data_IF_898346741212
#
_entry.id   IF_898346741212
#
_cell.length_a   1.000
_cell.length_b   1.000
_cell.length_c   1.000
_cell.angle_alpha   90.00
_cell.angle_beta   90.00
_cell.angle_gamma   90.00
#
_symmetry.space_group_name_H-M   'P 1'
#
loop_
_entity.id
_entity.type
_entity.pdbx_description
1 polymer ?
#
# COMPACT_ATOMS: atom_id res chain seq x y z
N UNK A 1 15.88 -4.14 -0.42
CA UNK A 1 14.44 -4.46 0.06
C UNK A 1 13.40 -3.75 -0.45
N UNK A 2 13.64 -2.66 -0.35
CA UNK A 2 12.55 -0.93 -0.55
C UNK A 2 12.15 -1.46 -1.73
N UNK A 3 12.81 -1.91 -3.23
CA UNK A 3 12.44 -1.50 -4.45
C UNK A 3 11.31 -2.34 -4.57
N UNK A 4 11.81 -3.59 -3.99
CA UNK A 4 10.78 -4.70 -4.24
C UNK A 4 9.46 -4.73 -3.41
N UNK A 5 9.20 -3.93 -2.19
CA UNK A 5 8.23 -3.36 -1.48
C UNK A 5 7.22 -2.19 -2.29
N UNK A 6 8.18 -1.23 -3.13
CA UNK A 6 7.14 -0.59 -3.69
C UNK A 6 7.12 -0.93 -5.04
N UNK A 7 7.48 -1.58 -5.55
CA UNK A 7 7.14 -2.39 -6.80
C UNK A 7 5.68 -3.55 -6.18
N UNK A 8 5.56 -4.43 -5.25
CA UNK A 8 4.36 -4.72 -4.92
C UNK A 8 4.03 -4.18 -5.06
N UNK A 9 3.59 -2.84 -3.98
CA UNK A 9 2.55 -1.75 -3.55
C UNK A 9 1.95 -1.22 -5.12
N UNK A 10 2.82 -0.98 -6.31
CA UNK A 10 2.66 -0.55 -7.40
C UNK A 10 1.79 -1.82 -8.11
N UNK A 11 2.28 -2.79 -8.18
CA UNK A 11 1.62 -4.33 -8.95
C UNK A 11 0.15 -4.71 -7.70
N UNK A 12 0.03 -4.10 -6.51
CA UNK A 12 -1.38 -3.93 -5.74
C UNK A 12 -2.13 -3.42 -6.44
N UNK A 13 -1.77 -1.75 -6.39
CA UNK A 13 -2.82 -1.06 -7.04
C UNK A 13 -3.29 -0.86 -8.67
N UNK A 14 -2.53 -1.78 -9.33
CA UNK A 14 -2.99 -1.85 -10.71
C UNK A 14 -3.76 -3.34 -10.91
N UNK A 15 -3.84 -3.98 -10.05
CA UNK A 15 -4.89 -5.27 -10.10
C UNK A 15 -5.68 -4.94 -10.14
N UNK A 16 -6.42 -3.94 -8.99
CA UNK A 16 -7.81 -3.09 -9.52
C UNK A 16 -7.76 -2.93 -10.98
N UNK A 17 -8.23 -3.92 -11.91
CA UNK A 17 -8.40 -2.71 -13.11
C UNK A 17 -9.40 -2.34 -13.75
N UNK A 18 -9.74 -1.58 -12.52
CA UNK A 18 -10.55 -0.34 -13.00
C UNK A 18 -9.57 0.77 -13.41
N UNK A 19 -10.59 1.21 -14.58
CA UNK A 19 -10.15 2.43 -15.29
C UNK A 19 -9.85 3.98 -14.18
N UNK A 20 -10.42 3.35 -13.30
CA UNK A 20 -10.17 4.60 -12.50
C UNK A 20 -8.91 5.39 -12.41
N UNK A 21 -8.32 6.47 -12.43
CA UNK A 21 -7.55 6.83 -12.14
C UNK A 21 -6.76 7.00 -11.03
N UNK A 22 -5.54 6.47 -10.94
CA UNK A 22 -4.34 6.17 -9.16
C UNK A 22 -4.74 7.07 -8.69
N UNK A 23 -5.55 6.78 -7.60
CA UNK A 23 -5.95 7.88 -6.30
C UNK A 23 -4.17 8.25 -6.12
N UNK A 24 -4.30 10.13 -5.48
CA UNK A 24 -2.98 10.62 -5.65
C UNK A 24 -2.64 10.41 -3.71
N UNK A 25 -2.15 8.81 -4.18
CA UNK A 25 -1.40 7.82 -2.79
C UNK A 25 0.02 8.63 -2.74
N UNK A 26 -0.09 9.27 -1.57
CA UNK A 26 1.01 9.77 -0.89
C UNK A 26 1.92 8.59 -0.22
N UNK A 27 2.91 8.15 -0.55
CA UNK A 27 4.29 7.40 -0.22
C UNK A 27 5.31 8.07 0.21
N UNK A 28 5.22 8.04 1.36
CA UNK A 28 6.57 8.21 2.40
C UNK A 28 7.50 6.97 2.64
N UNK A 29 8.55 6.85 2.70
CA UNK A 29 9.33 6.02 3.09
C UNK A 29 10.58 6.31 3.77
N UNK A 30 10.57 6.17 4.96
CA UNK A 30 11.58 5.79 6.10
C UNK A 30 12.36 4.66 6.29
N UNK A 31 13.04 4.73 6.75
CA UNK A 31 14.84 3.67 7.09
C UNK A 31 14.02 2.56 6.99
N UNK A 32 12.90 1.86 8.14
CA UNK A 32 12.12 0.51 8.54
C UNK A 32 10.63 1.05 8.16
N UNK A 33 10.25 2.16 7.69
CA UNK A 33 8.79 2.80 8.10
C UNK A 33 8.19 2.98 6.51
N UNK A 34 7.57 2.35 6.16
CA UNK A 34 6.42 2.66 4.78
C UNK A 34 5.25 3.31 5.26
N UNK A 35 4.72 4.51 4.84
CA UNK A 35 3.70 5.07 5.21
C UNK A 35 2.91 5.01 3.46
N UNK A 36 1.84 5.27 3.47
CA UNK A 36 0.69 4.91 2.41
C UNK A 36 -0.73 5.77 2.68
N UNK A 37 -0.71 7.39 2.45
CA UNK A 37 -2.14 8.38 2.44
C UNK A 37 -2.48 8.06 1.51
N UNK A 38 -4.15 7.73 1.85
CA UNK A 38 -4.99 7.45 0.55
C UNK A 38 -5.91 8.99 1.00
N UNK A 39 -6.71 9.25 -0.60
CA UNK A 39 -7.87 10.01 -0.34
C UNK A 39 -8.78 9.51 0.47
N UNK A 40 -9.52 10.95 1.32
CA UNK A 40 -10.92 9.61 2.17
C UNK A 40 -11.84 8.99 1.58
N UNK A 41 -12.50 8.20 2.09
CA UNK A 41 -13.30 7.26 1.73
C UNK A 41 -12.81 6.15 -0.21
N UNK A 42 -11.20 6.18 0.14
CA UNK A 42 -10.78 5.32 -1.16
C UNK A 42 -10.43 3.86 -0.58
N UNK A 43 -10.41 3.55 0.72
CA UNK A 43 -10.23 2.65 1.20
C UNK A 43 -11.33 1.42 1.80
N UNK A 44 -12.67 2.41 1.50
CA UNK A 44 -13.64 2.29 2.18
C UNK A 44 -14.31 1.59 1.01
N UNK A 45 -14.03 1.86 -0.50
CA UNK A 45 -14.44 1.82 -1.65
C UNK A 45 -13.77 0.61 -2.15
N UNK A 46 -12.43 0.10 -1.79
CA UNK A 46 -11.38 -0.82 -2.11
C UNK A 46 -11.33 -1.81 -0.90
N UNK A 47 -11.92 -2.38 -0.67
CA UNK A 47 -12.13 -3.40 0.39
C UNK A 47 -10.73 -4.55 0.24
N UNK A 48 -11.19 -4.64 -1.14
CA UNK A 48 -9.82 -6.07 -1.50
C UNK A 48 -8.44 -5.33 -1.30
N UNK A 49 -8.35 -3.90 -1.39
CA UNK A 49 -6.82 -3.18 -1.62
C UNK A 49 -6.41 -2.92 0.20
N UNK A 50 -7.60 -2.68 0.55
CA UNK A 50 -7.33 -2.86 2.30
C UNK A 50 -7.24 -3.99 3.29
N UNK A 51 -7.36 -5.28 2.41
CA UNK A 51 -7.22 -6.38 2.71
C UNK A 51 -6.02 -6.69 1.96
N UNK A 52 -5.50 -6.59 0.95
CA UNK A 52 -4.08 -6.52 0.61
C UNK A 52 -2.91 -6.32 1.56
N UNK A 53 -2.89 -4.77 1.91
CA UNK A 53 -2.37 -4.24 2.33
C UNK A 53 -2.30 -4.77 3.61
N UNK A 54 -3.29 -5.18 4.62
CA UNK A 54 -2.91 -5.71 5.56
C UNK A 54 -2.28 -7.18 5.88
N UNK A 55 -2.22 -7.68 4.53
CA UNK A 55 -1.16 -9.08 4.23
C UNK A 55 -0.23 -8.65 4.50
N UNK A 56 0.67 -7.54 3.71
CA UNK A 56 1.73 -7.07 2.84
C UNK A 56 2.15 -6.00 4.90
N UNK A 57 1.48 -5.55 5.41
CA UNK A 57 2.22 -4.99 6.70
C UNK A 57 2.51 -6.09 7.37
N UNK A 58 1.99 -7.79 7.71
CA UNK A 58 1.89 -8.94 8.59
C UNK A 58 3.69 -9.21 7.62
N UNK A 59 3.71 -9.53 6.71
CA UNK A 59 4.68 -9.48 5.65
C UNK A 59 5.94 -8.80 6.20
N UNK A 60 5.90 -7.45 6.25
CA UNK A 60 7.16 -6.77 6.19
C UNK A 60 7.79 -6.67 7.96
N UNK A 61 6.61 -6.42 8.50
CA UNK A 61 6.94 -7.06 10.14
C UNK A 61 7.80 -7.99 9.91
N UNK A 62 7.87 -9.16 9.48
CA UNK A 62 9.05 -10.38 9.64
C UNK A 62 9.88 -9.75 9.02
N UNK A 63 10.22 -8.87 8.11
CA UNK A 63 11.25 -7.93 7.47
C UNK A 63 11.65 -6.84 8.46
N UNK A 64 11.23 -6.65 9.74
CA UNK A 64 11.47 -5.70 10.40
C UNK A 64 11.39 -4.28 9.68
N UNK A 65 10.16 -4.63 8.79
CA UNK A 65 9.94 -3.28 8.13
C UNK A 65 8.42 -2.87 8.46
N UNK A 66 8.02 -1.55 9.13
CA UNK A 66 6.66 -1.48 9.30
C UNK A 66 6.15 -0.66 8.34
N UNK A 67 4.52 -1.19 7.75
CA UNK A 67 4.00 -0.80 7.11
C UNK A 67 2.64 0.29 7.77
N UNK A 68 2.31 1.28 7.29
CA UNK A 68 1.31 1.96 7.92
C UNK A 68 0.26 2.79 6.79
N UNK A 69 -1.12 2.56 7.07
CA UNK A 69 -2.15 3.32 5.80
C UNK A 69 -3.20 3.82 6.53
N UNK A 70 -3.10 5.18 6.19
CA UNK A 70 -4.39 6.02 6.72
C UNK A 70 -5.17 5.73 5.12
#
# INVERSE_FOLDING_TARGET
MRLCVLLRLAVLFYRGRTDEQVPDVVIKAGENLIELHFPDGWLDQHPLTRADLGKECAYLEDANITLSFD
#
